data_IF_846214827778
#
_entry.id   IF_846214827778
#
_cell.length_a   1.000
_cell.length_b   1.000
_cell.length_c   1.000
_cell.angle_alpha   90.00
_cell.angle_beta   90.00
_cell.angle_gamma   90.00
#
_symmetry.space_group_name_H-M   'P 1'
#
loop_
_entity.id
_entity.type
_entity.pdbx_description
1 polymer ?
#
# COMPACT_ATOMS: atom_id res chain seq x y z
N UNK A 1 -7.71 4.39 8.40
CA UNK A 1 -6.94 4.42 6.56
C UNK A 1 -6.07 3.15 6.82
N UNK A 2 -5.95 2.43 5.56
CA UNK A 2 -5.05 1.29 5.43
C UNK A 2 -4.38 0.99 3.98
N UNK A 3 -3.16 0.85 3.67
CA UNK A 3 -2.78 0.87 2.84
C UNK A 3 -2.96 -1.00 2.36
N UNK A 4 -3.74 -1.10 1.15
CA UNK A 4 -4.12 -2.46 0.97
C UNK A 4 -3.28 -2.68 -0.63
N UNK A 5 -2.80 -3.94 -1.08
CA UNK A 5 -2.20 -4.02 -2.25
C UNK A 5 -3.38 -5.39 -3.06
N UNK A 6 -3.10 -4.92 -4.68
CA UNK A 6 -3.35 -5.83 -5.41
C UNK A 6 -3.60 -5.55 -7.14
N UNK A 7 -4.26 -5.93 -8.03
CA UNK A 7 -3.73 -6.10 -9.21
C UNK A 7 -4.86 -6.26 -9.93
N UNK A 8 -5.11 -5.30 -11.42
CA UNK A 8 -5.72 -5.39 -12.51
C UNK A 8 -5.30 -5.54 -13.80
N UNK A 9 -5.93 -5.66 -14.69
CA UNK A 9 -5.24 -5.34 -16.29
C UNK A 9 -4.83 -4.60 -16.26
N UNK A 10 -3.46 -4.22 -16.80
CA UNK A 10 -2.95 -2.97 -17.53
C UNK A 10 -3.28 -2.34 -18.28
N UNK A 11 -3.87 -2.34 -19.06
CA UNK A 11 -5.21 -1.91 -20.06
C UNK A 11 -6.01 -0.84 -19.77
N UNK A 12 -6.84 -1.37 -18.64
CA UNK A 12 -7.64 -0.50 -17.85
C UNK A 12 -7.65 -0.18 -16.59
N UNK A 13 -6.03 -0.58 -16.06
CA UNK A 13 -5.89 -0.06 -14.48
C UNK A 13 -5.74 1.36 -14.10
N UNK A 14 -5.80 2.33 -15.00
CA UNK A 14 -5.95 3.93 -14.44
C UNK A 14 -7.18 4.06 -14.51
N UNK A 15 -7.34 4.05 -15.81
CA UNK A 15 -8.84 4.34 -15.52
C UNK A 15 -10.02 3.76 -14.58
N UNK A 16 -10.12 2.67 -14.51
CA UNK A 16 -10.88 1.95 -13.43
C UNK A 16 -10.00 2.40 -11.73
N UNK A 17 -8.89 2.62 -11.32
CA UNK A 17 -8.51 3.14 -10.46
C UNK A 17 -8.63 4.38 -10.17
N UNK A 18 -8.83 5.28 -10.87
CA UNK A 18 -9.20 6.83 -10.73
C UNK A 18 -11.02 6.76 -10.19
N UNK A 19 -11.43 5.78 -10.99
CA UNK A 19 -12.58 5.73 -10.74
C UNK A 19 -13.09 5.45 -9.54
N UNK A 20 -12.58 4.39 -8.57
CA UNK A 20 -12.71 4.10 -7.29
C UNK A 20 -11.81 5.44 -6.55
N UNK A 21 -11.47 6.12 -6.81
CA UNK A 21 -11.07 7.17 -5.67
C UNK A 21 -11.86 8.17 -6.22
N UNK A 22 -12.47 8.47 -7.29
CA UNK A 22 -13.85 9.62 -7.63
C UNK A 22 -15.18 9.15 -6.92
N UNK A 23 -15.49 7.68 -7.01
CA UNK A 23 -16.60 7.01 -5.92
C UNK A 23 -16.08 7.14 -4.27
N UNK A 24 -14.76 7.83 -3.90
CA UNK A 24 -14.63 7.77 -2.62
C UNK A 24 -14.50 6.63 -2.00
N UNK A 25 -14.33 5.01 -2.81
CA UNK A 25 -13.75 3.51 -2.77
C UNK A 25 -12.49 3.86 -2.17
N UNK A 26 -11.78 4.96 -2.56
CA UNK A 26 -9.84 4.88 -2.24
C UNK A 26 -9.80 6.46 -2.09
N UNK A 27 -9.15 6.81 -1.12
CA UNK A 27 -8.39 8.00 -0.86
C UNK A 27 -7.23 8.19 -2.09
N UNK A 28 -6.24 7.62 -2.28
CA UNK A 28 -5.39 7.44 -3.89
C UNK A 28 -4.94 6.25 -3.78
N UNK A 29 -4.24 5.89 -5.59
CA UNK A 29 -3.48 5.04 -5.42
C UNK A 29 -2.19 4.82 -5.70
N UNK A 30 -1.21 3.99 -5.55
CA UNK A 30 0.31 4.36 -6.36
C UNK A 30 0.40 2.88 -7.00
N UNK A 31 1.01 3.24 -8.07
CA UNK A 31 1.23 2.13 -9.12
C UNK A 31 2.67 1.62 -8.14
N UNK A 32 3.15 0.15 -8.53
CA UNK A 32 4.19 -0.43 -8.07
C UNK A 32 4.89 -1.48 -9.69
N UNK A 33 3.87 -1.42 -10.98
CA UNK A 33 4.62 -1.59 -12.09
C UNK A 33 3.72 -3.10 -11.97
N UNK A 34 4.33 -3.42 -13.89
CA UNK A 34 3.61 -4.32 -14.17
C UNK A 34 3.85 -6.05 -13.71
N UNK A 35 3.41 -6.89 -13.55
CA UNK A 35 3.30 -8.35 -13.14
C UNK A 35 2.69 -9.13 -14.19
N UNK A 36 3.05 -10.30 -14.48
CA UNK A 36 3.04 -11.14 -15.39
C UNK A 36 3.07 -10.59 -16.70
N UNK A 37 2.40 -11.12 -17.72
CA UNK A 37 2.07 -10.36 -19.13
C UNK A 37 0.92 -9.51 -19.22
N UNK A 38 -0.14 -9.01 -18.31
CA UNK A 38 -0.88 -8.21 -18.75
C UNK A 38 -2.02 -7.64 -17.61
N UNK A 39 -0.80 -7.35 -16.45
CA UNK A 39 -1.27 -6.99 -14.96
C UNK A 39 -0.34 -6.10 -14.62
N UNK A 40 -1.27 -5.14 -13.66
CA UNK A 40 -0.26 -4.06 -13.30
C UNK A 40 -0.69 -4.24 -11.65
N UNK A 41 0.40 -4.08 -10.54
CA UNK A 41 0.17 -4.44 -9.04
C UNK A 41 0.14 -2.54 -8.85
N UNK A 42 -0.26 -2.60 -7.86
CA UNK A 42 -0.60 -1.60 -7.55
C UNK A 42 -1.23 -0.86 -5.69
N UNK A 43 -1.28 -0.34 -4.93
CA UNK A 43 -1.23 0.07 -3.62
C UNK A 43 -2.16 0.75 -3.68
N UNK A 44 -3.41 0.66 -2.82
CA UNK A 44 -4.91 1.89 -2.50
C UNK A 44 -4.80 2.13 -1.32
N UNK A 45 -4.71 3.40 -0.78
CA UNK A 45 -5.00 3.74 0.16
C UNK A 45 -6.87 3.71 0.49
N UNK A 46 -7.23 3.21 1.54
CA UNK A 46 -8.94 3.20 2.25
C UNK A 46 -9.23 3.98 2.91
N UNK A 47 -10.11 4.33 3.16
CA UNK A 47 -10.63 5.34 4.25
C UNK A 47 -10.73 4.83 5.68
N UNK A 48 -11.05 3.37 5.75
CA UNK A 48 -11.51 2.99 6.75
C UNK A 48 -10.28 1.40 7.21
N UNK A 49 -10.09 1.22 8.12
CA UNK A 49 -9.52 0.04 8.54
C UNK A 49 -10.14 -1.34 8.86
N UNK A 50 -11.37 -1.47 7.94
CA UNK A 50 -11.93 -2.78 8.58
C UNK A 50 -11.09 -4.08 8.07
N UNK A 51 -11.51 -5.09 8.95
CA UNK A 51 -11.04 -6.52 8.32
C UNK A 51 -11.86 -6.82 7.18
N UNK A 52 -10.77 -6.40 5.69
CA UNK A 52 -11.27 -7.19 4.47
C UNK A 52 -11.04 -8.72 4.78
N UNK A 53 -11.88 -9.75 3.97
CA UNK A 53 -11.12 -10.84 3.46
C UNK A 53 -10.49 -10.97 2.31
N UNK A 54 -9.01 -11.05 2.79
CA UNK A 54 -8.34 -11.02 1.45
C UNK A 54 -7.71 -12.86 1.33
N UNK A 55 -7.85 -13.09 0.08
CA UNK A 55 -7.83 -12.28 -1.22
C UNK A 55 -9.34 -11.97 -1.79
N UNK A 56 -9.89 -11.39 -2.48
CA UNK A 56 -11.22 -10.76 -2.67
C UNK A 56 -10.87 -10.09 -4.46
N UNK A 57 -12.45 -10.14 -4.81
CA UNK A 57 -11.93 -9.51 -6.08
C UNK A 57 -13.07 -8.60 -6.29
N UNK A 58 -13.22 -7.51 -7.14
CA UNK A 58 -13.80 -6.94 -6.61
C UNK A 58 -13.94 -5.59 -8.05
N UNK A 59 -15.00 -5.64 -9.05
CA UNK A 59 -14.87 -4.72 -10.29
C UNK A 59 -13.63 -4.62 -10.87
N UNK A 60 -13.27 -5.65 -11.23
CA UNK A 60 -12.14 -5.79 -12.25
C UNK A 60 -10.55 -5.96 -11.60
N UNK A 61 -10.73 -5.75 -9.64
CA UNK A 61 -9.31 -5.31 -8.98
C UNK A 61 -9.10 -6.77 -8.19
N UNK A 62 -8.34 -7.14 -8.42
CA UNK A 62 -7.72 -8.03 -7.20
C UNK A 62 -7.23 -7.28 -5.98
N UNK A 63 -7.60 -7.42 -4.78
CA UNK A 63 -7.71 -7.54 -3.56
C UNK A 63 -6.60 -8.22 -2.99
N UNK A 64 -4.92 -8.46 -2.40
CA UNK A 64 -4.15 -9.62 -2.24
C UNK A 64 -4.15 -9.38 -0.63
N UNK A 65 -3.48 -8.50 -0.12
CA UNK A 65 -3.32 -8.56 1.51
C UNK A 65 -3.19 -6.90 1.63
N UNK A 66 -3.89 -7.05 3.06
CA UNK A 66 -3.33 -5.60 3.67
C UNK A 66 -1.58 -5.14 3.83
N UNK A 67 -0.93 -4.13 4.00
CA UNK A 67 0.14 -3.73 4.52
C UNK A 67 0.06 -3.99 6.24
N UNK A 68 0.51 -4.96 6.41
CA UNK A 68 0.95 -5.11 8.15
C UNK A 68 2.05 -4.38 8.22
N UNK A 69 1.73 -3.06 8.94
CA UNK A 69 2.27 -1.99 9.52
C UNK A 69 3.03 -2.84 10.53
N UNK A 70 4.45 -3.16 10.41
CA UNK A 70 5.22 -3.71 11.83
C UNK A 70 5.70 -2.16 12.66
N UNK A 71 4.78 -1.65 12.97
CA UNK A 71 5.79 -0.37 14.18
C UNK A 71 6.21 -1.04 14.81
N UNK A 72 7.77 -1.27 14.48
CA UNK A 72 9.21 -1.65 15.60
C UNK A 72 9.32 -0.25 15.88
N UNK A 73 8.39 0.59 16.78
CA UNK A 73 8.85 0.94 17.54
C UNK A 73 9.93 0.62 18.68
N UNK A 74 11.34 0.67 18.08
CA UNK A 74 12.29 0.53 19.08
C UNK A 74 12.36 1.39 19.75
N UNK A 75 12.00 1.40 20.97
CA UNK A 75 12.22 2.20 21.93
C UNK A 75 13.47 2.23 22.54
N UNK A 76 14.20 2.91 21.37
CA UNK A 76 16.13 3.07 21.32
C UNK A 76 16.30 4.58 22.34
N UNK A 77 16.51 4.44 23.41
CA UNK A 77 17.29 5.69 24.01
C UNK A 77 17.59 6.54 23.60
N UNK A 78 17.02 7.71 24.23
CA UNK A 78 17.15 9.01 23.42
C UNK A 78 18.83 9.66 22.86
N UNK A 79 18.36 9.74 21.47
CA UNK A 79 20.00 10.02 20.64
C UNK A 79 20.87 11.24 21.02
N UNK A 80 22.15 10.97 21.13
CA UNK A 80 22.96 11.61 22.27
C UNK A 80 23.29 12.91 21.29
N UNK A 81 23.14 12.58 19.90
CA UNK A 81 23.79 13.89 19.19
C UNK A 81 22.35 15.07 18.58
N UNK A 82 22.32 16.45 18.88
CA UNK A 82 21.17 17.07 18.29
C UNK A 82 20.53 16.65 16.62
N UNK A 83 22.30 16.24 15.85
CA UNK A 83 21.16 15.45 14.63
C UNK A 83 20.42 14.49 14.67
N UNK A 84 21.10 13.39 15.58
CA UNK A 84 20.32 12.30 15.83
C UNK A 84 18.97 12.23 16.46
N UNK A 85 18.72 13.41 16.91
CA UNK A 85 17.45 14.01 17.25
C UNK A 85 16.40 14.38 16.54
N UNK A 86 17.38 15.37 15.59
CA UNK A 86 16.54 15.99 14.32
C UNK A 86 16.10 14.75 13.46
N UNK A 87 16.80 13.67 12.95
CA UNK A 87 16.27 12.52 12.34
C UNK A 87 15.47 11.68 13.24
N UNK A 88 15.25 11.87 14.11
CA UNK A 88 14.54 10.49 15.37
C UNK A 88 13.07 11.64 15.12
N UNK A 89 13.28 12.62 15.53
CA UNK A 89 11.78 13.80 15.37
C UNK A 89 10.81 13.90 13.84
N UNK A 90 11.84 13.54 13.19
CA UNK A 90 11.43 13.40 11.56
C UNK A 90 10.84 11.94 11.54
N UNK A 91 11.55 11.02 11.77
CA UNK A 91 10.68 9.74 11.83
C UNK A 91 9.76 9.20 12.41
N UNK A 92 9.50 9.83 13.73
CA UNK A 92 8.22 9.87 14.48
C UNK A 92 7.34 10.64 14.05
N UNK A 93 7.18 11.66 13.33
CA UNK A 93 6.31 12.70 12.78
C UNK A 93 5.95 11.75 11.68
N UNK A 94 6.50 11.03 10.64
CA UNK A 94 6.47 9.97 10.09
C UNK A 94 5.89 8.47 10.32
N UNK A 95 5.70 8.26 11.55
CA UNK A 95 5.03 6.93 12.02
C UNK A 95 3.65 7.10 12.15
N UNK A 96 3.08 8.15 12.07
CA UNK A 96 1.80 7.99 11.42
C UNK A 96 1.22 8.36 10.08
N UNK A 97 0.49 7.42 9.15
CA UNK A 97 0.23 8.04 7.87
C UNK A 97 -0.70 8.71 8.03
N UNK A 98 -0.73 9.41 7.04
CA UNK A 98 -2.01 10.49 6.68
C UNK A 98 -2.03 10.32 4.90
N UNK A 99 -3.36 10.94 4.30
CA UNK A 99 -3.72 11.09 2.85
C UNK A 99 -2.20 11.97 2.01
N UNK A 100 -1.50 12.52 2.89
CA UNK A 100 -0.23 12.96 2.36
C UNK A 100 0.93 12.25 2.35
N UNK A 101 1.49 11.21 3.20
CA UNK A 101 2.56 10.74 3.53
C UNK A 101 2.09 9.40 2.65
N UNK A 102 1.58 8.60 3.10
CA UNK A 102 1.33 7.12 2.75
C UNK A 102 2.19 6.26 1.73
N UNK A 103 2.27 7.40 0.56
CA UNK A 103 3.41 7.01 -0.52
C UNK A 103 4.30 6.33 -0.12
N UNK A 104 5.17 6.96 1.48
CA UNK A 104 6.48 6.54 1.95
C UNK A 104 6.25 5.60 2.43
N UNK A 105 5.12 5.21 2.99
CA UNK A 105 4.81 3.63 3.76
C UNK A 105 4.58 2.41 3.21
N UNK A 106 4.57 2.86 1.76
CA UNK A 106 4.12 1.81 0.71
C UNK A 106 5.25 1.11 0.65
N UNK A 107 5.07 -0.30 0.59
CA UNK A 107 6.19 -1.00 0.18
C UNK A 107 6.27 -1.82 -0.76
N UNK A 108 6.67 -1.26 -2.03
CA UNK A 108 7.10 -1.74 -3.18
C UNK A 108 7.18 -3.40 -3.48
N UNK A 109 8.54 -3.67 -2.72
CA UNK A 109 9.21 -5.00 -3.37
C UNK A 109 7.93 -6.11 -2.53
N UNK A 110 7.50 -5.76 -1.10
CA UNK A 110 6.59 -6.65 -0.34
C UNK A 110 4.86 -6.39 -0.87
N UNK A 111 4.31 -5.76 -1.77
CA UNK A 111 3.21 -5.86 -2.51
C UNK A 111 3.31 -6.53 -3.70
N UNK A 112 4.46 -6.41 -4.39
CA UNK A 112 4.52 -7.29 -5.63
C UNK A 112 4.69 -8.82 -5.37
N UNK A 113 5.60 -8.84 -4.10
CA UNK A 113 5.87 -10.25 -3.34
C UNK A 113 4.42 -10.90 -3.17
N UNK A 114 3.35 -10.36 -2.97
CA UNK A 114 1.77 -10.57 -2.34
C UNK A 114 1.04 -10.83 -3.83
N UNK A 115 1.20 -10.12 -4.90
CA UNK A 115 0.60 -9.39 -6.09
C UNK A 115 0.98 -11.21 -6.61
N UNK A 116 2.70 -11.24 -6.89
CA UNK A 116 3.12 -12.55 -7.49
C UNK A 116 2.72 -13.80 -6.85
N UNK A 117 2.46 -13.79 -5.45
CA UNK A 117 2.15 -15.45 -4.95
C UNK A 117 0.51 -15.43 -5.23
N UNK A 118 -0.10 -14.64 -5.39
CA UNK A 118 -1.58 -14.27 -6.07
C UNK A 118 -2.07 -15.33 -7.40
N UNK A 119 -0.79 -14.75 -8.20
CA UNK A 119 -0.95 -14.72 -9.72
C UNK A 119 -0.30 -16.42 -9.68
N UNK A 120 0.29 -17.25 -8.52
CA UNK A 120 0.88 -18.41 -9.35
C UNK A 120 0.20 -19.54 -8.97
N UNK A 121 -0.82 -19.07 -8.97
CA UNK A 121 -1.60 -20.16 -8.74
C UNK A 121 -3.07 -20.31 -10.19
N UNK A 122 -2.25 -19.16 -10.91
CA UNK A 122 -3.53 -19.12 -12.21
C UNK A 122 -2.68 -19.32 -13.43
N UNK A 123 -1.35 -19.61 -13.23
CA UNK A 123 -0.28 -20.14 -14.39
C UNK A 123 0.04 -21.38 -14.36
#
# INVERSE_FOLDING_TARGET
>A
MQIVYGYCREDEAVSLLDRFVEQGDFVSFKELGSVGREYMAFAALLPFTDRLPFPFYWKGVHFVSVQKQTQSVRQLTPPPSKNARKKHYRKLKNTIMTPQNWKQHVSRNRGLKYVNASLLPLM
#
